data_IF_083943507190
#
_entry.id   IF_083943507190
#
_cell.length_a   1.000
_cell.length_b   1.000
_cell.length_c   1.000
_cell.angle_alpha   90.00
_cell.angle_beta   90.00
_cell.angle_gamma   90.00
#
_symmetry.space_group_name_H-M   'P 1'
#
loop_
_entity.id
_entity.type
_entity.pdbx_description
1 polymer ?
#
# COMPACT_ATOMS: atom_id res chain seq x y z
N UNK A 1 0.44 -3.33 7.32
CA UNK A 1 -0.69 -3.93 8.03
C UNK A 1 -2.06 -3.77 7.39
N UNK A 2 -2.69 -4.18 7.69
CA UNK A 2 -4.32 -4.23 6.97
C UNK A 2 -5.18 -4.46 8.37
N UNK A 3 -6.11 -3.27 7.98
CA UNK A 3 -7.19 -3.35 8.90
C UNK A 3 -8.48 -3.24 8.36
N UNK A 4 -9.83 -3.92 8.82
CA UNK A 4 -11.28 -3.95 8.26
C UNK A 4 -11.72 -3.46 9.33
N UNK A 5 -12.77 -2.20 9.32
CA UNK A 5 -13.75 -1.25 9.80
C UNK A 5 -15.26 -1.82 9.67
N UNK A 6 -15.68 -2.76 10.42
CA UNK A 6 -16.87 -3.30 10.20
C UNK A 6 -18.04 -2.13 10.27
N UNK A 7 -17.62 -1.16 10.85
CA UNK A 7 -18.82 -0.28 11.46
C UNK A 7 -18.80 0.73 10.15
N UNK A 8 -18.01 1.10 9.51
CA UNK A 8 -17.96 1.78 8.43
C UNK A 8 -17.83 1.16 7.24
N UNK A 9 -17.65 -0.28 7.19
CA UNK A 9 -17.62 -1.23 5.50
C UNK A 9 -16.21 -0.88 4.92
N UNK A 10 -15.26 -0.60 5.57
CA UNK A 10 -13.91 0.28 5.08
C UNK A 10 -12.59 -0.83 5.22
N UNK A 11 -11.94 -1.07 4.70
CA UNK A 11 -10.27 -1.86 4.57
C UNK A 11 -9.54 -0.75 4.42
N UNK A 12 -8.23 -0.85 4.89
CA UNK A 12 -7.56 -0.11 5.28
C UNK A 12 -6.10 -0.77 5.13
N UNK A 13 -4.87 0.32 4.85
CA UNK A 13 -3.70 -0.33 4.63
C UNK A 13 -2.69 0.43 4.77
N UNK A 14 -1.73 0.48 6.18
CA UNK A 14 -0.48 1.45 6.49
C UNK A 14 0.72 0.91 5.70
N UNK A 15 1.27 2.04 5.50
CA UNK A 15 2.40 1.41 4.61
C UNK A 15 3.34 2.52 5.71
N UNK A 16 4.89 1.93 5.92
CA UNK A 16 5.34 2.89 6.26
C UNK A 16 7.04 2.44 5.52
N UNK A 17 7.83 3.65 5.08
CA UNK A 17 9.02 3.15 4.82
C UNK A 17 10.15 4.33 5.41
N UNK A 18 10.76 3.49 5.55
CA UNK A 18 11.98 3.65 6.53
C UNK A 18 12.67 4.95 6.02
N UNK A 19 12.21 5.88 5.19
CA UNK A 19 12.88 6.99 4.75
C UNK A 19 12.33 8.20 4.72
N UNK A 20 11.29 7.94 5.94
CA UNK A 20 10.15 8.77 6.14
C UNK A 20 9.11 9.49 5.26
N UNK A 21 8.53 8.00 4.62
CA UNK A 21 7.21 8.04 4.48
C UNK A 21 5.98 7.44 4.73
N UNK A 22 4.81 7.76 4.96
CA UNK A 22 3.85 7.11 5.99
C UNK A 22 2.20 7.35 5.09
N UNK A 23 1.72 6.53 4.71
CA UNK A 23 0.39 6.25 4.06
C UNK A 23 -0.63 5.50 4.53
N UNK A 24 -1.72 6.16 4.87
CA UNK A 24 -3.04 5.16 5.42
C UNK A 24 -3.63 5.11 3.86
N UNK A 25 -3.47 4.17 3.20
CA UNK A 25 -4.75 4.01 2.08
C UNK A 25 -5.99 2.93 2.42
N UNK A 26 -7.01 3.37 2.09
CA UNK A 26 -8.03 2.57 1.91
C UNK A 26 -9.50 2.93 0.94
N UNK A 27 -10.00 2.14 1.14
CA UNK A 27 -11.56 2.59 0.28
C UNK A 27 -12.61 1.15 0.91
N UNK A 28 -13.55 1.17 0.65
CA UNK A 28 -15.24 0.65 0.76
C UNK A 28 -14.71 -0.81 0.41
N UNK A 29 -14.85 -1.64 0.73
CA UNK A 29 -15.35 -3.45 0.97
C UNK A 29 -16.77 -4.37 1.71
N UNK A 30 -16.97 -5.04 1.18
CA UNK A 30 -18.08 -5.93 1.66
C UNK A 30 -16.92 -7.26 1.98
N UNK A 31 -17.82 -7.70 2.98
CA UNK A 31 -17.68 -8.96 3.83
C UNK A 31 -17.41 -10.43 2.31
N UNK A 32 -16.84 -11.42 2.26
CA UNK A 32 -16.40 -11.77 0.77
C UNK A 32 -15.67 -10.99 -0.66
N UNK A 33 -15.61 -10.00 -0.33
CA UNK A 33 -15.11 -9.14 -1.38
C UNK A 33 -13.31 -9.74 -1.72
N UNK A 34 -13.38 -10.64 -2.86
CA UNK A 34 -12.14 -10.67 -3.34
C UNK A 34 -10.91 -10.39 -3.93
N UNK A 35 -11.62 -8.94 -3.68
CA UNK A 35 -10.30 -7.76 -4.51
C UNK A 35 -10.59 -6.26 -3.57
N UNK A 36 -9.68 -5.82 -3.18
CA UNK A 36 -9.23 -4.98 -2.06
C UNK A 36 -8.51 -4.27 -2.82
N UNK A 37 -9.47 -2.53 -3.02
CA UNK A 37 -8.37 -1.99 -3.41
C UNK A 37 -8.37 -0.43 -2.08
N UNK A 38 -6.96 -0.09 -2.22
CA UNK A 38 -6.74 0.92 -1.53
C UNK A 38 -5.99 1.98 -1.72
N UNK A 39 -6.35 3.30 -1.61
CA UNK A 39 -6.34 4.43 -2.46
C UNK A 39 -5.35 5.76 -1.29
N UNK A 40 -5.34 6.51 -1.21
CA UNK A 40 -4.33 7.36 -0.55
C UNK A 40 -3.72 8.56 -1.30
N UNK A 41 -4.21 9.74 -1.31
CA UNK A 41 -3.04 10.96 -1.86
C UNK A 41 -2.79 12.02 -0.92
N UNK A 42 -1.76 12.75 -0.87
CA UNK A 42 -1.27 13.64 -0.39
C UNK A 42 -2.24 15.51 -0.06
N UNK A 43 -2.46 15.71 0.97
CA UNK A 43 -3.24 16.52 1.46
C UNK A 43 -5.08 15.84 1.74
N UNK A 44 -5.07 14.89 1.55
CA UNK A 44 -6.02 14.03 2.32
C UNK A 44 -6.31 14.25 4.18
N UNK A 45 -7.28 14.39 4.32
CA UNK A 45 -7.67 13.80 5.94
C UNK A 45 -8.20 12.17 6.47
N UNK A 46 -8.24 11.87 4.91
CA UNK A 46 -8.96 10.51 5.33
C UNK A 46 -8.38 9.53 4.91
N UNK A 47 -7.65 9.43 3.52
CA UNK A 47 -6.67 8.22 3.53
C UNK A 47 -5.42 9.02 2.72
N UNK A 48 -4.43 9.51 3.55
CA UNK A 48 -3.11 10.66 2.89
C UNK A 48 -2.09 10.18 3.11
N UNK A 49 -0.94 10.74 2.30
CA UNK A 49 0.46 10.28 2.75
C UNK A 49 1.04 11.45 2.90
N UNK A 50 1.85 10.78 3.47
CA UNK A 50 2.74 11.98 4.54
C UNK A 50 4.37 12.16 4.26
N UNK A 51 4.78 12.87 3.74
CA UNK A 51 6.83 12.39 3.61
C UNK A 51 7.45 13.45 4.39
N UNK A 52 8.32 13.43 4.68
CA UNK A 52 9.45 14.32 4.97
C UNK A 52 10.04 15.34 4.22
N UNK A 53 10.68 16.57 4.43
CA UNK A 53 10.94 17.40 4.10
C UNK A 53 11.92 17.38 2.58
N UNK A 54 12.74 16.71 2.94
CA UNK A 54 13.51 15.89 2.15
C UNK A 54 12.93 15.18 0.70
N UNK A 55 12.14 14.55 1.19
CA UNK A 55 11.47 13.64 0.13
C UNK A 55 10.65 14.41 -0.83
N UNK A 56 9.89 15.13 -0.48
CA UNK A 56 8.61 16.03 -1.06
C UNK A 56 9.35 16.97 -1.67
N UNK A 57 10.12 17.42 -1.40
CA UNK A 57 11.88 18.57 -2.65
C UNK A 57 11.66 17.71 -3.46
N UNK A 58 12.31 16.34 -3.27
CA UNK A 58 13.05 15.46 -4.44
C UNK A 58 11.77 14.55 -5.08
N UNK A 59 11.51 13.66 -4.24
CA UNK A 59 10.04 12.89 -5.12
C UNK A 59 8.93 13.09 -4.34
N UNK A 60 8.13 14.39 -4.97
CA UNK A 60 6.81 14.33 -4.38
C UNK A 60 5.74 12.96 -4.54
N UNK A 61 5.14 12.44 -3.61
CA UNK A 61 4.04 11.28 -4.15
C UNK A 61 3.24 11.99 -4.72
N UNK A 62 2.15 11.57 -5.33
CA UNK A 62 0.75 12.66 -5.71
C UNK A 62 -0.02 12.27 -5.75
N UNK A 63 0.07 10.07 -5.96
CA UNK A 63 -1.02 9.21 -5.65
C UNK A 63 -0.66 8.02 -5.75
N UNK A 64 -0.90 6.83 -4.63
CA UNK A 64 -0.63 5.49 -3.85
C UNK A 64 -2.71 4.68 -4.52
N UNK A 65 -1.99 3.93 -4.92
CA UNK A 65 -2.91 2.87 -5.07
C UNK A 65 -2.34 1.56 -5.11
N UNK A 66 -3.31 0.56 -4.45
CA UNK A 66 -2.86 -1.18 -4.04
C UNK A 66 -4.36 -1.65 -4.23
N UNK A 67 -3.67 -3.10 -4.82
CA UNK A 67 -5.06 -3.72 -5.34
C UNK A 67 -5.00 -4.75 -4.72
N UNK A 68 -5.25 -5.31 -3.79
CA UNK A 68 -5.20 -7.15 -3.43
C UNK A 68 -6.16 -7.91 -4.39
N UNK A 69 -5.67 -9.14 -4.16
CA UNK A 69 -6.81 -9.69 -4.90
C UNK A 69 -6.65 -11.22 -4.26
N UNK A 70 -7.84 -12.13 -3.97
CA UNK A 70 -7.60 -12.75 -3.50
C UNK A 70 -8.15 -13.99 -4.14
N UNK A 71 -7.59 -15.41 -4.77
CA UNK A 71 -7.12 -16.26 -5.98
C UNK A 71 -8.24 -17.19 -5.50
N UNK A 72 -8.57 -17.65 -6.56
CA UNK A 72 -9.28 -19.11 -6.32
C UNK A 72 -8.43 -20.52 -5.76
N UNK A 73 -7.07 -20.24 -6.19
CA UNK A 73 -6.61 -21.32 -5.71
C UNK A 73 -5.40 -21.25 -4.48
N UNK A 74 -5.87 -20.23 -3.73
CA UNK A 74 -5.53 -19.87 -2.28
C UNK A 74 -4.33 -19.14 -2.17
N UNK A 75 -4.10 -18.45 -3.48
CA UNK A 75 -3.10 -17.52 -3.30
C UNK A 75 -3.27 -16.00 -3.41
N UNK A 76 -2.32 -15.24 -3.16
CA UNK A 76 -2.50 -13.74 -2.58
C UNK A 76 -1.83 -12.89 -3.86
N UNK A 77 -2.50 -11.83 -4.76
CA UNK A 77 -1.83 -11.32 -5.37
C UNK A 77 -1.54 -10.00 -4.70
N UNK A 78 -0.82 -9.37 -5.21
CA UNK A 78 -1.26 -7.56 -4.78
C UNK A 78 -0.23 -6.74 -6.11
N UNK A 79 -0.86 -6.03 -6.51
CA UNK A 79 0.02 -4.18 -6.86
C UNK A 79 -0.42 -3.13 -6.23
N UNK A 80 1.08 -2.59 -6.60
CA UNK A 80 0.55 -1.13 -6.32
C UNK A 80 1.09 -0.61 -7.05
N UNK A 81 1.18 0.68 -7.05
CA UNK A 81 1.30 1.92 -7.94
C UNK A 81 1.21 3.52 -7.38
N UNK A 82 2.70 3.75 -7.10
CA UNK A 82 3.01 5.68 -6.57
C UNK A 82 3.33 6.06 -7.72
N UNK A 83 2.54 7.23 -7.74
CA UNK A 83 2.80 8.22 -8.87
C UNK A 83 3.67 9.18 -8.32
N UNK A 84 5.10 9.56 -8.74
CA UNK A 84 5.84 10.16 -8.22
C UNK A 84 6.10 11.53 -9.01
N UNK A 85 6.56 13.01 -8.55
CA UNK A 85 6.86 14.20 -9.39
C UNK A 85 8.30 14.38 -8.90
N UNK A 86 9.36 13.98 -9.95
CA UNK A 86 10.87 14.12 -10.03
C UNK A 86 10.62 15.39 -9.91
N UNK A 87 11.68 15.94 -8.93
CA UNK A 87 12.59 17.40 -9.12
C UNK A 87 12.85 17.54 -9.43
N UNK A 88 13.96 16.69 -9.81
CA UNK A 88 14.89 17.21 -11.23
C UNK A 88 14.82 17.10 -12.66
N UNK A 89 13.67 16.73 -12.96
CA UNK A 89 13.12 16.05 -14.24
C UNK A 89 12.10 17.60 -14.62
N UNK A 90 11.07 17.13 -13.77
CA UNK A 90 9.77 17.84 -13.28
C UNK A 90 9.16 16.51 -13.92
N UNK A 91 9.34 15.84 -13.76
CA UNK A 91 8.38 14.33 -14.87
C UNK A 91 7.29 13.65 -13.87
N UNK A 92 6.51 13.16 -14.08
CA UNK A 92 5.57 12.05 -13.34
C UNK A 92 6.43 11.10 -13.59
N UNK A 93 6.57 10.04 -12.90
CA UNK A 93 6.87 8.60 -13.02
C UNK A 93 6.34 7.32 -12.18
N UNK A 94 5.34 6.61 -13.04
CA UNK A 94 4.82 5.30 -11.56
C UNK A 94 6.00 4.52 -11.50
N UNK A 95 6.12 4.45 -10.13
CA UNK A 95 6.66 2.91 -9.17
C UNK A 95 6.14 1.72 -9.15
N UNK A 96 6.12 1.27 -9.97
CA UNK A 96 4.57 -0.08 -9.79
C UNK A 96 5.53 -1.27 -9.09
N UNK A 97 5.06 -2.02 -8.09
CA UNK A 97 5.57 -3.37 -7.49
C UNK A 97 3.95 -4.15 -7.69
N UNK A 98 4.20 -5.78 -8.19
CA UNK A 98 3.44 -6.60 -8.36
C UNK A 98 4.03 -8.05 -8.05
N UNK A 99 3.20 -8.72 -6.94
CA UNK A 99 3.37 -10.07 -6.55
C UNK A 99 2.32 -10.48 -6.50
N UNK A 100 3.03 -12.18 -6.18
CA UNK A 100 2.07 -13.70 -5.95
C UNK A 100 2.88 -14.19 -4.31
N UNK A 101 1.78 -13.80 -3.49
CA UNK A 101 1.89 -15.19 -2.24
C UNK A 101 1.56 -16.30 -2.32
N UNK A 102 1.91 -17.09 -1.43
CA UNK A 102 1.60 -18.26 -1.47
C UNK A 102 1.84 -18.56 0.12
N UNK A 103 0.59 -19.29 0.43
CA UNK A 103 0.43 -19.87 1.96
C UNK A 103 1.47 -20.34 2.07
N UNK A 104 2.14 -20.20 3.50
CA UNK A 104 3.25 -21.43 3.58
C UNK A 104 2.52 -21.79 5.60
N UNK A 105 2.63 -23.02 5.15
CA UNK A 105 1.91 -24.14 6.06
C UNK A 105 3.12 -24.23 7.26
N UNK A 106 3.92 -24.41 7.34
CA UNK A 106 4.99 -24.22 8.46
C UNK A 106 5.93 -23.33 8.12
N UNK A 107 5.50 -22.19 9.16
CA UNK A 107 6.98 -21.19 9.41
C UNK A 107 7.90 -22.01 10.17
N UNK A 108 9.27 -21.49 9.89
CA UNK A 108 10.63 -21.92 10.43
C UNK A 108 11.23 -20.61 11.01
N UNK A 109 11.23 -20.01 11.89
CA UNK A 109 11.92 -19.16 12.05
C UNK A 109 13.45 -19.01 12.20
N UNK A 110 14.29 -18.46 11.61
CA UNK A 110 15.61 -18.36 11.07
C UNK A 110 15.77 -18.69 12.75
N UNK A 111 17.17 -19.38 13.16
CA UNK A 111 18.26 -19.65 14.67
C UNK A 111 18.07 -18.46 14.97
N UNK A 112 19.11 -17.35 14.06
CA UNK A 112 19.16 -15.86 14.94
C UNK A 112 18.10 -15.52 15.20
N UNK A 113 17.21 -15.57 14.67
CA UNK A 113 15.89 -14.87 15.47
C UNK A 113 15.13 -15.40 16.84
N UNK A 114 15.28 -16.72 16.67
CA UNK A 114 14.70 -17.11 17.69
C UNK A 114 15.05 -16.82 19.40
#
# INVERSE_FOLDING_TARGET
FLLWDKAHGEVMRTVVFGRGIAILAGSSAKPRDRILTFNARPGEAHYGVLQNKYLLERAEIRDFKSTFTINDDGTFSYASDLLLKLAATRAEMHHTDNNTLHRVKHYHPRAEYA
#
